data_IF_309064177823
#
_entry.id   IF_309064177823
#
_cell.length_a   1.000
_cell.length_b   1.000
_cell.length_c   1.000
_cell.angle_alpha   90.00
_cell.angle_beta   90.00
_cell.angle_gamma   90.00
#
_symmetry.space_group_name_H-M   'P 1'
#
loop_
_entity.id
_entity.type
_entity.pdbx_description
1 polymer ?
#
# COMPACT_ATOMS: atom_id res chain seq x y z
N UNK A 1 18.17 -2.22 8.96
CA UNK A 1 17.47 -2.77 10.20
C UNK A 1 18.09 -3.42 11.52
N UNK A 2 18.88 -3.26 11.83
CA UNK A 2 19.93 -3.34 12.97
C UNK A 2 19.65 -2.33 13.64
N UNK A 3 19.18 -1.45 13.39
CA UNK A 3 19.12 0.05 14.40
C UNK A 3 17.75 -0.09 15.23
N UNK A 4 16.64 -1.12 14.63
CA UNK A 4 15.66 -0.78 15.28
C UNK A 4 16.07 -1.05 16.69
N UNK A 5 16.83 -2.56 17.09
CA UNK A 5 17.13 -2.98 18.24
C UNK A 5 17.31 -1.93 19.23
N UNK A 6 17.75 -0.71 18.68
CA UNK A 6 18.15 0.40 19.68
C UNK A 6 17.53 1.38 19.62
N UNK A 7 16.46 1.33 19.24
CA UNK A 7 15.79 2.35 19.25
C UNK A 7 15.10 2.71 20.57
N UNK A 8 14.62 4.00 20.83
CA UNK A 8 14.12 4.08 22.68
C UNK A 8 12.84 4.92 22.37
N UNK A 9 12.52 5.07 21.25
CA UNK A 9 10.95 5.88 20.93
C UNK A 9 10.68 5.49 19.32
N UNK A 10 9.57 4.66 18.83
CA UNK A 10 9.35 4.43 17.67
C UNK A 10 7.22 5.15 17.66
N UNK A 11 7.44 5.87 16.23
CA UNK A 11 6.09 6.16 16.20
C UNK A 11 5.66 5.03 14.67
N UNK A 12 4.97 3.83 14.66
CA UNK A 12 4.44 3.14 13.78
C UNK A 12 3.05 4.31 13.13
N UNK A 13 3.38 4.61 11.68
CA UNK A 13 1.76 5.22 11.09
C UNK A 13 1.78 4.14 10.21
N UNK A 14 0.42 4.02 9.95
CA UNK A 14 -0.55 2.93 9.30
C UNK A 14 0.74 2.04 8.86
N UNK A 15 1.28 1.27 9.95
CA UNK A 15 2.18 0.59 9.74
C UNK A 15 1.48 -1.10 10.70
N UNK A 16 1.84 -2.16 9.87
CA UNK A 16 1.69 -3.44 11.02
C UNK A 16 2.98 -4.83 10.58
N UNK A 17 3.84 -4.21 11.16
CA UNK A 17 5.38 -4.40 10.87
C UNK A 17 5.68 -6.10 11.11
N UNK A 18 4.85 -6.48 11.97
CA UNK A 18 4.57 -8.08 12.23
C UNK A 18 4.25 -9.42 10.85
N UNK A 19 2.84 -8.48 9.89
CA UNK A 19 2.56 -8.87 9.07
C UNK A 19 3.46 -8.80 7.60
N UNK A 20 4.12 -7.10 7.16
CA UNK A 20 3.91 -6.65 6.23
C UNK A 20 6.12 -6.30 6.52
N UNK A 21 6.38 -6.84 7.09
CA UNK A 21 7.72 -7.15 7.20
C UNK A 21 7.78 -7.54 8.78
N UNK A 22 8.03 -8.94 8.86
CA UNK A 22 8.08 -9.95 10.11
C UNK A 22 9.50 -10.32 10.24
N UNK A 23 10.88 -9.54 9.67
CA UNK A 23 11.95 -9.17 10.43
C UNK A 23 12.12 -8.10 10.97
N UNK A 24 11.47 -7.06 10.46
CA UNK A 24 11.26 -5.64 11.22
C UNK A 24 10.57 -5.92 12.06
N UNK A 25 9.59 -6.34 12.77
CA UNK A 25 8.66 -6.85 13.65
C UNK A 25 9.34 -7.33 14.78
N UNK A 26 10.14 -8.31 13.84
CA UNK A 26 11.26 -9.05 15.64
C UNK A 26 12.08 -8.03 16.01
N UNK A 27 12.59 -7.68 15.17
CA UNK A 27 13.82 -6.28 15.95
C UNK A 27 13.14 -4.99 16.09
N UNK A 28 11.89 -4.66 15.88
CA UNK A 28 10.61 -3.61 17.11
C UNK A 28 10.72 -4.24 17.83
N UNK A 29 10.25 -5.87 18.59
CA UNK A 29 9.86 -6.82 19.39
C UNK A 29 10.64 -6.65 20.62
N UNK A 30 12.39 -7.13 19.77
CA UNK A 30 13.54 -6.66 20.63
C UNK A 30 13.88 -5.45 21.60
N UNK A 31 13.75 -4.10 20.61
CA UNK A 31 13.51 -2.71 21.56
C UNK A 31 12.82 -3.05 22.63
N UNK A 32 11.46 -3.14 22.25
CA UNK A 32 10.06 -3.18 23.29
C UNK A 32 10.72 -4.04 24.67
N UNK A 33 11.19 -5.43 24.44
CA UNK A 33 11.90 -5.86 25.33
C UNK A 33 13.19 -5.29 26.01
N UNK A 34 14.05 -4.49 25.78
CA UNK A 34 14.81 -3.33 26.13
C UNK A 34 14.42 -1.85 26.71
N UNK A 35 13.06 -1.85 27.11
CA UNK A 35 12.06 -0.90 27.37
C UNK A 35 12.26 0.21 26.27
N UNK A 36 11.92 -0.22 24.73
CA UNK A 36 11.58 1.16 24.25
C UNK A 36 9.84 1.30 24.05
N UNK A 37 9.78 2.60 24.48
CA UNK A 37 8.26 3.16 24.07
C UNK A 37 7.83 2.86 22.48
N UNK A 38 7.01 2.18 22.23
CA UNK A 38 6.06 2.13 21.04
C UNK A 38 4.93 2.47 21.03
N UNK A 39 4.49 3.32 19.75
CA UNK A 39 3.23 3.92 19.49
C UNK A 39 2.79 3.91 18.32
N UNK A 40 1.63 3.82 18.06
CA UNK A 40 1.15 4.06 16.79
C UNK A 40 -0.17 4.91 16.48
N UNK A 41 -0.37 5.14 14.82
CA UNK A 41 -1.45 5.76 14.75
C UNK A 41 -2.01 5.05 13.19
N UNK A 42 -2.32 4.04 13.20
CA UNK A 42 -3.39 3.21 12.52
C UNK A 42 -4.55 3.04 12.42
N UNK A 43 -5.40 2.43 11.61
CA UNK A 43 -6.50 2.17 10.75
C UNK A 43 -7.00 1.29 11.52
N UNK A 44 -6.23 0.36 12.32
CA UNK A 44 -6.75 -1.18 12.68
C UNK A 44 -6.11 -0.80 14.33
N UNK A 45 -6.66 -1.97 15.13
CA UNK A 45 -6.01 -2.00 16.36
C UNK A 45 -5.54 -3.28 15.86
N UNK A 46 -3.83 -3.43 15.35
CA UNK A 46 -3.66 -4.67 15.18
C UNK A 46 -2.66 -5.65 16.49
N UNK A 47 -2.29 -6.55 16.10
CA UNK A 47 -1.72 -7.47 17.36
C UNK A 47 -0.65 -7.47 16.86
N UNK A 48 0.36 -6.81 17.41
CA UNK A 48 1.68 -6.62 17.48
C UNK A 48 2.79 -8.03 18.06
N UNK A 49 2.32 -8.13 18.95
CA UNK A 49 2.98 -9.33 19.76
C UNK A 49 3.59 -8.44 21.56
N UNK A 50 3.61 -7.16 21.04
CA UNK A 50 3.97 -7.06 21.87
C UNK A 50 3.23 -5.40 22.17
N UNK A 51 2.93 -4.89 23.29
CA UNK A 51 2.07 -3.80 24.07
C UNK A 51 2.43 -2.68 23.43
N UNK A 52 1.80 -1.53 23.11
CA UNK A 52 1.83 0.03 22.55
C UNK A 52 1.61 0.67 24.17
N UNK A 53 2.42 1.35 24.28
CA UNK A 53 2.41 2.44 24.79
C UNK A 53 1.11 3.88 24.76
N UNK A 54 1.01 4.14 23.55
CA UNK A 54 0.00 5.19 23.09
C UNK A 54 -0.65 4.14 21.60
N UNK A 55 -1.93 4.36 21.04
CA UNK A 55 -2.50 3.58 20.11
C UNK A 55 -3.71 4.67 19.74
N UNK A 56 -3.38 5.33 18.55
CA UNK A 56 -4.50 5.99 18.01
C UNK A 56 -4.99 5.19 16.65
N UNK A 57 -6.23 5.17 17.24
CA UNK A 57 -7.06 4.32 15.71
C UNK A 57 -8.37 5.55 15.32
N UNK A 58 -8.59 5.21 14.22
CA UNK A 58 -9.42 5.68 13.45
C UNK A 58 -9.73 5.66 12.15
N UNK A 59 -10.98 6.51 11.33
CA UNK A 59 -10.87 6.30 10.11
C UNK A 59 -9.86 7.33 9.51
N UNK A 60 -9.81 7.16 8.05
CA UNK A 60 -8.97 7.70 7.01
C UNK A 60 -9.05 9.22 7.61
N UNK A 61 -10.18 9.84 8.01
CA UNK A 61 -9.65 11.54 8.26
C UNK A 61 -9.28 11.62 9.99
N UNK A 62 -9.74 10.94 10.61
CA UNK A 62 -9.10 10.58 11.96
C UNK A 62 -7.83 10.15 12.21
N UNK A 63 -7.46 9.26 11.60
CA UNK A 63 -5.66 9.05 11.17
C UNK A 63 -5.23 10.88 10.91
N UNK A 64 -5.38 11.21 10.06
CA UNK A 64 -4.82 12.74 9.43
C UNK A 64 -5.20 13.40 10.71
N UNK A 65 -6.32 13.59 11.31
CA UNK A 65 -6.15 14.13 12.90
C UNK A 65 -5.36 14.09 13.76
N UNK A 66 -4.72 12.85 14.06
CA UNK A 66 -4.41 12.72 14.92
C UNK A 66 -2.84 12.53 14.78
N UNK A 67 -2.16 11.99 13.70
CA UNK A 67 -1.11 12.03 13.13
C UNK A 67 -0.73 13.89 13.46
N UNK A 68 -1.54 14.54 12.91
CA UNK A 68 -1.57 16.36 12.82
C UNK A 68 -1.34 16.73 14.43
N UNK A 69 -2.03 15.94 15.46
CA UNK A 69 -1.98 16.50 17.04
C UNK A 69 -1.11 16.48 17.09
N UNK A 70 -0.42 14.98 16.71
CA UNK A 70 1.31 14.70 17.42
C UNK A 70 1.91 15.96 16.69
N UNK A 71 1.95 16.50 15.40
CA UNK A 71 3.06 17.07 14.60
C UNK A 71 2.69 18.74 15.36
N UNK A 72 1.40 19.27 15.70
CA UNK A 72 1.04 19.73 16.50
C UNK A 72 1.93 20.41 18.10
N UNK A 73 1.84 19.37 18.59
CA UNK A 73 2.57 18.84 19.96
C UNK A 73 3.88 18.85 20.14
N UNK A 74 4.26 18.38 19.52
CA UNK A 74 5.88 18.82 18.98
C UNK A 74 6.29 20.34 18.37
N UNK A 75 5.44 20.89 17.94
CA UNK A 75 5.40 21.78 17.29
C UNK A 75 5.64 23.38 18.62
N UNK A 76 4.55 22.91 19.30
CA UNK A 76 4.81 23.58 20.81
C UNK A 76 5.69 23.06 21.72
N UNK A 77 6.25 22.10 21.72
CA UNK A 77 7.49 21.47 22.95
C UNK A 77 9.14 22.32 21.77
N UNK A 78 9.31 22.30 20.53
CA UNK A 78 9.96 22.94 19.82
C UNK A 78 10.39 24.21 19.36
N UNK A 79 8.88 24.99 19.61
CA UNK A 79 8.61 26.62 19.19
C UNK A 79 8.72 26.93 18.35
N UNK A 80 8.65 25.88 17.08
CA UNK A 80 8.77 25.60 15.65
C UNK A 80 7.44 25.93 14.97
N UNK A 81 7.69 26.68 13.68
CA UNK A 81 6.68 26.74 13.18
C UNK A 81 5.88 26.06 12.57
N UNK A 82 4.07 25.75 12.18
CA UNK A 82 3.89 24.62 11.98
C UNK A 82 2.27 25.35 10.73
N UNK A 83 2.20 24.34 9.84
CA UNK A 83 1.17 24.41 8.34
C UNK A 83 -0.11 25.18 9.01
N UNK A 84 -0.47 26.42 8.83
CA UNK A 84 -1.84 26.30 8.87
C UNK A 84 -2.92 25.34 8.69
N UNK A 85 -3.24 24.62 7.18
CA UNK A 85 -3.32 23.74 7.58
C UNK A 85 -3.60 22.80 8.38
N UNK A 86 -2.35 22.38 8.45
CA UNK A 86 -2.14 20.59 9.43
C UNK A 86 -2.75 20.99 10.93
N UNK A 87 -2.89 22.23 11.02
CA UNK A 87 -3.39 22.81 12.77
C UNK A 87 -4.89 22.59 12.57
N UNK A 88 -5.40 22.77 11.54
CA UNK A 88 -7.13 22.93 11.08
C UNK A 88 -7.26 21.39 11.43
N UNK A 89 -6.04 20.53 10.94
CA UNK A 89 -6.04 18.87 10.87
C UNK A 89 -6.12 18.65 12.55
N UNK A 90 -4.92 19.15 12.92
CA UNK A 90 -4.59 18.92 14.42
C UNK A 90 -5.93 19.27 15.52
N UNK A 91 -6.92 20.09 15.21
CA UNK A 91 -7.72 20.60 16.18
C UNK A 91 -9.30 19.47 15.67
N UNK A 92 -9.72 18.64 14.59
CA UNK A 92 -10.26 17.26 15.11
C UNK A 92 -9.64 16.29 15.15
N UNK A 93 -8.54 16.34 15.84
CA UNK A 93 -8.39 14.73 16.50
C UNK A 93 -9.11 15.16 17.90
N UNK A 94 -9.68 13.86 18.54
CA UNK A 94 -10.49 13.43 20.20
C UNK A 94 -9.55 12.93 20.77
N UNK A 95 -8.00 12.90 20.17
CA UNK A 95 -7.09 12.05 21.25
C UNK A 95 -5.91 12.55 21.60
N UNK A 96 -6.17 14.21 21.89
CA UNK A 96 -5.14 15.37 22.04
C UNK A 96 -4.03 14.55 23.07
N UNK A 97 -4.63 13.99 24.57
CA UNK A 97 -3.49 13.51 25.19
C UNK A 97 -2.49 12.26 24.97
N UNK A 98 -3.22 11.72 24.41
CA UNK A 98 -1.94 10.72 23.44
C UNK A 98 -1.28 11.40 22.67
N UNK A 99 -2.01 12.26 21.86
CA UNK A 99 -0.83 12.99 20.87
C UNK A 99 0.18 13.36 21.54
N UNK A 100 -0.09 13.96 22.84
CA UNK A 100 1.01 15.14 23.07
C UNK A 100 2.03 13.93 24.13
N UNK A 101 1.52 12.44 24.72
CA UNK A 101 2.44 11.54 24.91
C UNK A 101 3.49 11.02 24.08
N UNK A 102 3.10 11.00 23.25
CA UNK A 102 3.84 10.12 21.46
C UNK A 102 4.87 11.40 21.38
N UNK A 103 4.34 12.60 21.14
CA UNK A 103 5.31 13.79 21.01
C UNK A 103 6.39 14.36 22.03
N UNK A 104 6.36 13.81 23.49
CA UNK A 104 7.13 13.97 24.08
C UNK A 104 7.79 12.81 24.62
N UNK A 105 7.35 11.84 24.14
CA UNK A 105 7.89 10.67 24.02
C UNK A 105 9.35 10.37 22.56
N UNK A 106 8.56 10.89 21.27
CA UNK A 106 10.03 10.56 20.38
C UNK A 106 10.76 12.17 20.93
N UNK A 107 10.43 13.42 21.47
CA UNK A 107 11.12 14.43 21.96
C UNK A 107 12.46 13.79 22.99
N UNK A 108 12.00 13.09 23.96
CA UNK A 108 13.13 12.87 24.48
C UNK A 108 13.86 11.52 24.69
N UNK A 109 13.43 10.59 24.11
CA UNK A 109 13.71 9.18 24.12
C UNK A 109 14.73 9.51 22.77
N UNK A 110 16.37 9.16 22.58
CA UNK A 110 17.20 8.92 21.72
C UNK A 110 17.80 7.52 21.41
N UNK A 111 18.10 7.02 20.77
CA UNK A 111 17.62 7.40 19.41
C UNK A 111 16.31 6.76 19.02
N UNK A 112 15.42 8.12 18.40
CA UNK A 112 13.15 7.30 18.00
C UNK A 112 13.65 7.39 16.03
N UNK A 113 12.89 6.81 16.27
CA UNK A 113 12.05 6.68 14.42
C UNK A 113 10.56 6.73 14.57
N UNK A 114 10.31 7.56 13.46
CA UNK A 114 9.42 7.16 12.26
C UNK A 114 8.76 6.36 11.41
N UNK A 115 8.59 5.37 11.58
CA UNK A 115 8.25 4.08 10.76
C UNK A 115 6.59 4.69 9.87
N UNK A 116 6.99 4.84 8.20
CA UNK A 116 5.66 5.24 7.62
C UNK A 116 5.54 4.07 6.57
N UNK A 117 4.28 3.19 7.34
CA UNK A 117 4.38 1.93 6.61
C UNK A 117 3.25 1.77 5.43
N UNK A 118 2.76 0.51 5.67
CA UNK A 118 2.20 -0.16 3.96
C UNK A 118 0.69 0.50 4.53
N UNK A 119 -0.24 0.41 5.20
CA UNK A 119 -1.46 1.35 5.16
C UNK A 119 -1.42 2.85 5.26
N UNK A 120 -0.38 3.40 5.31
CA UNK A 120 -0.38 4.87 5.39
C UNK A 120 -0.08 4.98 3.77
N UNK A 121 1.19 4.28 3.05
CA UNK A 121 1.45 4.79 1.79
C UNK A 121 0.28 4.57 0.95
N UNK A 122 -0.95 3.02 1.49
CA UNK A 122 -2.36 3.10 0.64
C UNK A 122 -3.13 3.82 0.88
N UNK A 123 -3.15 4.99 1.77
CA UNK A 123 -3.99 6.11 2.64
C UNK A 123 -4.65 7.11 1.31
N UNK A 124 -5.61 7.21 1.04
CA UNK A 124 -6.29 8.44 0.51
C UNK A 124 -5.53 9.51 0.47
N UNK A 125 -4.83 10.29 1.12
CA UNK A 125 -3.92 11.00 1.42
C UNK A 125 -2.60 10.87 2.14
N UNK A 126 -2.00 9.81 1.28
CA UNK A 126 -1.02 9.13 1.80
C UNK A 126 0.53 10.33 1.49
N UNK A 127 0.47 11.44 0.42
CA UNK A 127 1.15 12.37 0.92
C UNK A 127 1.16 13.24 1.65
N UNK A 128 -0.21 14.02 2.34
CA UNK A 128 -0.04 14.34 3.31
C UNK A 128 0.39 13.98 4.50
N UNK A 129 -0.37 12.66 4.76
CA UNK A 129 0.19 11.68 5.91
C UNK A 129 2.15 11.33 5.85
N UNK A 130 2.43 11.68 4.84
CA UNK A 130 4.01 11.54 4.81
C UNK A 130 4.62 12.71 5.05
N UNK A 131 3.83 13.93 4.85
CA UNK A 131 4.40 15.23 5.10
C UNK A 131 4.39 15.37 6.19
N UNK A 132 2.97 15.32 6.87
CA UNK A 132 3.06 15.04 8.38
C UNK A 132 4.16 14.21 9.00
N UNK A 133 4.12 13.01 8.66
CA UNK A 133 5.27 12.00 9.75
C UNK A 133 7.00 12.45 9.26
N UNK A 134 7.17 13.32 8.76
CA UNK A 134 8.51 13.77 8.43
C UNK A 134 8.67 15.05 8.87
N UNK A 135 7.69 15.71 9.18
CA UNK A 135 7.79 17.13 10.00
C UNK A 135 8.08 16.53 11.94
N UNK A 136 7.07 15.76 11.87
CA UNK A 136 7.20 14.60 13.29
C UNK A 136 8.83 14.36 13.40
N UNK A 137 9.43 13.59 11.95
CA UNK A 137 10.59 13.12 12.49
C UNK A 137 11.27 14.22 12.47
N UNK A 138 11.77 15.37 11.63
CA UNK A 138 12.14 16.29 11.99
C UNK A 138 11.87 17.19 13.05
N UNK A 139 10.90 17.34 13.40
CA UNK A 139 10.94 18.16 14.82
C UNK A 139 11.29 17.52 16.42
N UNK A 140 11.07 16.42 16.08
CA UNK A 140 11.68 15.22 17.49
C UNK A 140 13.09 15.25 17.30
N UNK A 141 13.82 15.39 15.83
CA UNK A 141 15.02 14.58 15.71
C UNK A 141 15.16 12.99 15.69
N UNK A 142 14.24 12.95 14.79
CA UNK A 142 13.84 10.84 14.73
C UNK A 142 14.45 10.73 13.73
N UNK A 143 15.12 9.23 13.04
CA UNK A 143 15.18 9.25 11.92
C UNK A 143 13.92 8.60 11.15
N UNK A 144 13.65 9.40 9.98
CA UNK A 144 12.42 8.88 9.14
C UNK A 144 12.21 7.48 8.39
N UNK A 145 11.87 6.37 8.37
CA UNK A 145 11.96 5.24 7.05
C UNK A 145 10.78 5.44 6.65
N UNK A 146 10.66 4.68 5.76
CA UNK A 146 9.35 4.60 4.75
C UNK A 146 9.29 2.67 4.23
N UNK A 147 8.84 1.86 4.23
CA UNK A 147 8.53 0.98 3.98
C UNK A 147 7.90 0.96 2.54
N UNK A 148 8.74 0.44 1.47
CA UNK A 148 8.04 0.54 0.09
C UNK A 148 7.30 -0.83 -0.25
N UNK A 149 6.41 -0.42 -0.86
CA UNK A 149 5.22 -0.70 -1.51
C UNK A 149 5.86 -2.24 -2.31
N UNK A 150 5.28 -3.48 -1.82
CA UNK A 150 6.21 -4.75 -2.28
C UNK A 150 7.03 -5.21 -2.28
N UNK A 151 7.52 -6.07 -2.98
CA UNK A 151 8.80 -6.78 -2.76
C UNK A 151 10.32 -6.10 -3.42
N UNK A 152 9.58 -5.40 -4.45
CA UNK A 152 10.67 -4.77 -4.94
C UNK A 152 10.29 -2.65 -5.82
N UNK A 153 9.27 -2.47 -4.65
CA UNK A 153 9.11 -1.37 -4.90
C UNK A 153 9.98 -0.47 -4.89
N UNK A 154 11.03 -0.22 -4.22
CA UNK A 154 12.34 0.42 -4.09
C UNK A 154 13.45 0.76 -5.34
N UNK A 155 13.15 -0.44 -6.03
CA UNK A 155 14.05 -0.71 -7.04
C UNK A 155 13.11 0.19 -8.43
N UNK A 156 11.75 -0.11 -8.37
CA UNK A 156 10.96 0.72 -9.32
C UNK A 156 10.49 2.38 -9.02
N UNK A 157 10.95 2.70 -8.00
CA UNK A 157 11.44 4.07 -7.95
C UNK A 157 12.76 4.60 -8.32
N UNK A 158 13.42 4.40 -8.20
CA UNK A 158 14.88 4.12 -8.65
C UNK A 158 15.32 4.01 -10.31
N UNK A 159 14.67 3.10 -10.97
CA UNK A 159 14.58 2.75 -12.09
C UNK A 159 13.49 3.77 -12.94
N UNK A 160 12.59 4.67 -12.21
CA UNK A 160 11.60 5.24 -12.79
C UNK A 160 10.37 4.93 -13.47
N UNK A 161 9.82 3.13 -12.83
CA UNK A 161 8.96 3.10 -13.43
C UNK A 161 7.45 3.26 -12.22
N UNK A 162 7.71 4.69 -11.87
CA UNK A 162 6.84 5.93 -11.62
C UNK A 162 6.22 6.52 -12.70
N UNK A 163 4.76 7.44 -11.68
CA UNK A 163 4.37 8.19 -13.00
C UNK A 163 5.53 9.59 -13.20
N UNK A 164 5.49 10.09 -11.58
CA UNK A 164 6.57 11.32 -11.16
C UNK A 164 7.89 11.53 -11.66
N UNK A 165 8.58 10.31 -11.93
CA UNK A 165 10.05 9.84 -12.15
C UNK A 165 10.10 9.49 -13.37
N UNK A 166 11.52 9.53 -13.80
CA UNK A 166 11.99 9.31 -14.81
C UNK A 166 13.29 8.15 -14.18
N UNK A 167 14.15 7.56 -15.22
CA UNK A 167 15.08 6.76 -14.53
C UNK A 167 16.52 7.50 -13.94
N UNK A 168 16.70 6.59 -12.70
CA UNK A 168 17.42 7.33 -12.07
C UNK A 168 16.81 8.18 -10.53
N UNK A 169 15.51 8.43 -10.42
CA UNK A 169 15.28 9.38 -9.50
C UNK A 169 14.55 10.47 -10.37
N UNK A 170 15.49 10.90 -11.91
CA UNK A 170 15.59 11.88 -12.64
C UNK A 170 13.95 12.81 -12.85
N UNK A 171 13.70 14.17 -12.46
CA UNK A 171 12.55 14.92 -12.70
C UNK A 171 12.39 14.45 -14.30
N UNK A 172 10.80 14.48 -14.47
CA UNK A 172 9.93 13.86 -15.79
C UNK A 172 8.43 14.92 -15.33
N UNK A 173 8.07 15.08 -16.60
CA UNK A 173 6.70 15.34 -16.72
C UNK A 173 5.72 14.48 -16.19
N UNK A 174 4.66 14.89 -15.39
CA UNK A 174 3.95 13.93 -14.29
C UNK A 174 3.12 12.96 -15.00
N UNK A 175 3.31 11.72 -15.43
CA UNK A 175 2.66 11.04 -15.87
C UNK A 175 1.21 10.65 -14.97
N UNK A 176 0.17 9.81 -16.09
CA UNK A 176 -1.09 9.56 -15.08
C UNK A 176 -0.50 8.24 -14.27
N UNK A 177 -0.96 8.36 -12.58
CA UNK A 177 -1.23 7.15 -11.93
C UNK A 177 -2.16 6.33 -12.57
N UNK A 178 -1.73 5.00 -11.79
CA UNK A 178 -2.87 4.23 -12.08
C UNK A 178 -4.29 4.23 -12.34
N UNK A 179 -4.52 4.96 -11.13
CA UNK A 179 -6.06 5.07 -10.45
C UNK A 179 -7.07 5.95 -11.41
N UNK A 180 -5.97 6.85 -12.06
CA UNK A 180 -6.54 8.28 -13.05
C UNK A 180 -6.38 7.54 -14.58
N UNK A 181 -5.25 6.82 -14.51
CA UNK A 181 -5.44 5.81 -15.73
C UNK A 181 -6.45 4.85 -16.38
N UNK A 182 -6.86 4.21 -15.48
CA UNK A 182 -8.85 3.82 -15.53
C UNK A 182 -9.66 4.64 -15.31
N UNK A 183 -9.77 5.58 -14.77
CA UNK A 183 -11.18 6.44 -14.34
C UNK A 183 -11.19 7.12 -15.41
N UNK A 184 -9.94 8.02 -16.09
CA UNK A 184 -10.20 8.99 -17.37
C UNK A 184 -9.60 8.37 -18.97
N UNK A 185 -10.30 6.39 -18.75
CA UNK A 185 -10.18 5.38 -19.85
C UNK A 185 -9.09 6.06 -21.21
N UNK A 186 -8.42 5.19 -21.62
CA UNK A 186 -7.15 5.34 -22.52
C UNK A 186 -7.81 4.48 -23.68
N UNK A 187 -7.24 5.07 -24.73
CA UNK A 187 -7.70 3.88 -26.17
C UNK A 187 -6.66 2.97 -26.15
N UNK A 188 -5.24 2.71 -25.86
CA UNK A 188 -4.61 1.84 -25.74
C UNK A 188 -4.56 1.58 -24.35
N UNK A 189 -4.32 0.14 -23.57
CA UNK A 189 -3.13 -0.44 -21.83
C UNK A 189 -2.32 -1.32 -22.47
N UNK A 190 -1.09 -1.43 -21.76
CA UNK A 190 -0.05 -2.10 -21.70
C UNK A 190 -0.03 -2.77 -20.24
N UNK A 191 -0.34 -3.92 -20.13
CA UNK A 191 -0.60 -4.43 -18.56
C UNK A 191 1.05 -5.11 -18.83
N UNK A 192 1.76 -5.20 -17.55
CA UNK A 192 2.61 -6.48 -17.20
C UNK A 192 2.51 -6.75 -16.01
N UNK A 193 2.06 -7.95 -16.08
CA UNK A 193 1.73 -8.91 -14.60
C UNK A 193 0.90 -8.31 -13.87
N UNK A 194 -0.18 -7.71 -14.90
CA UNK A 194 -1.27 -6.87 -13.53
C UNK A 194 -2.43 -8.13 -13.99
N UNK A 195 -3.56 -7.89 -13.26
CA UNK A 195 -4.41 -8.80 -13.21
C UNK A 195 -5.54 -7.68 -12.53
N UNK A 196 -6.97 -7.74 -13.64
CA UNK A 196 -7.74 -6.68 -13.17
C UNK A 196 -9.05 -7.32 -13.27
N UNK A 197 -9.72 -7.69 -12.15
CA UNK A 197 -9.56 -6.19 -11.22
C UNK A 197 -8.97 -6.38 -9.76
N UNK A 198 -8.44 -7.54 -9.54
CA UNK A 198 -7.79 -7.77 -7.98
C UNK A 198 -6.51 -6.48 -7.93
N UNK A 199 -5.58 -5.88 -8.59
CA UNK A 199 -4.82 -5.46 -8.36
C UNK A 199 -4.59 -4.00 -9.04
N UNK A 200 -5.95 -3.62 -8.99
CA UNK A 200 -6.60 -2.24 -9.01
C UNK A 200 -7.11 -1.51 -7.60
N UNK A 201 -6.46 -0.05 -7.19
CA UNK A 201 -7.73 0.17 -6.24
C UNK A 201 -8.65 0.07 -6.65
N UNK A 202 -9.07 0.57 -8.16
CA UNK A 202 -10.58 0.90 -8.31
C UNK A 202 -11.12 -0.42 -9.21
N UNK A 203 -11.21 -2.00 -9.10
CA UNK A 203 -11.04 -3.16 -10.05
C UNK A 203 -12.20 -2.84 -10.97
N UNK A 204 -13.47 -2.25 -10.16
CA UNK A 204 -14.90 -2.15 -11.23
C UNK A 204 -14.08 -1.47 -12.74
N UNK A 205 -13.52 -0.13 -11.92
CA UNK A 205 -13.27 1.42 -13.30
C UNK A 205 -11.51 0.65 -13.80
N UNK A 206 -11.37 -0.49 -13.34
CA UNK A 206 -10.05 -0.72 -14.55
C UNK A 206 -10.59 -2.34 -15.46
N UNK A 207 -11.82 -3.07 -14.77
CA UNK A 207 -12.34 -3.99 -15.37
C UNK A 207 -12.84 -3.27 -17.04
N UNK A 208 -14.01 -2.34 -16.45
CA UNK A 208 -14.21 -1.53 -17.51
C UNK A 208 -13.71 -0.72 -18.66
N UNK A 209 -12.71 -0.11 -18.12
CA UNK A 209 -11.76 0.32 -18.98
C UNK A 209 -10.90 -0.07 -20.20
N UNK A 210 -10.73 -1.89 -19.70
CA UNK A 210 -10.28 -2.41 -20.53
C UNK A 210 -10.92 -3.32 -21.22
N UNK A 211 -12.18 -3.08 -21.29
CA UNK A 211 -13.28 -3.54 -21.90
C UNK A 211 -13.67 -3.08 -23.03
N UNK A 212 -13.63 -1.30 -22.88
CA UNK A 212 -13.74 0.01 -23.81
C UNK A 212 -12.76 0.10 -24.53
N UNK A 213 -10.90 -0.38 -24.25
CA UNK A 213 -9.90 0.04 -25.32
C UNK A 213 -9.83 -0.53 -26.48
N UNK A 214 -9.80 0.64 -27.33
CA UNK A 214 -8.92 0.07 -28.54
C UNK A 214 -8.01 -0.96 -28.97
N UNK A 215 -7.16 -1.28 -28.02
CA UNK A 215 -6.32 -2.14 -27.64
C UNK A 215 -5.61 -2.19 -26.38
N UNK A 216 -5.53 -3.55 -26.12
CA UNK A 216 -4.84 -4.06 -25.00
C UNK A 216 -3.91 -4.93 -24.97
N UNK A 217 -3.01 -4.75 -25.21
CA UNK A 217 -1.33 -5.64 -24.52
C UNK A 217 -1.08 -5.75 -23.51
N UNK A 218 -1.30 -7.27 -22.96
CA UNK A 218 -0.72 -7.91 -21.53
C UNK A 218 0.30 -8.62 -21.80
N UNK A 219 1.37 -8.21 -21.16
CA UNK A 219 2.21 -9.56 -20.80
C UNK A 219 1.91 -10.48 -19.59
N UNK A 220 1.72 -11.54 -19.61
CA UNK A 220 1.24 -12.33 -18.47
C UNK A 220 1.47 -13.78 -18.03
N UNK A 221 1.67 -13.93 -16.82
CA UNK A 221 2.12 -15.44 -16.49
C UNK A 221 0.69 -16.29 -16.38
N UNK A 222 -0.54 -15.92 -16.37
CA UNK A 222 -1.24 -16.38 -16.05
C UNK A 222 -2.79 -16.07 -16.95
N UNK A 223 -2.93 -17.04 -17.47
CA UNK A 223 -4.48 -17.05 -17.90
C UNK A 223 -5.66 -16.65 -16.90
N UNK A 224 -5.72 -14.75 -17.39
CA UNK A 224 -6.99 -14.26 -16.21
C UNK A 224 -8.20 -14.25 -17.15
N UNK A 225 -9.45 -14.69 -16.47
CA UNK A 225 -11.01 -14.03 -17.33
C UNK A 225 -10.85 -12.54 -17.86
N UNK A 226 -10.57 -11.90 -17.34
CA UNK A 226 -10.54 -10.47 -17.42
C UNK A 226 -9.19 -10.19 -18.73
N UNK A 227 -8.42 -10.75 -18.73
CA UNK A 227 -7.23 -10.45 -20.09
C UNK A 227 -8.02 -11.30 -21.35
N UNK A 228 -8.27 -12.24 -21.01
CA UNK A 228 -8.61 -13.29 -22.09
C UNK A 228 -9.85 -12.81 -22.85
N UNK A 229 -10.75 -11.73 -22.10
CA UNK A 229 -12.32 -11.17 -22.92
C UNK A 229 -11.52 -9.63 -23.23
N UNK A 230 -10.48 -9.31 -22.89
CA UNK A 230 -10.49 -7.61 -23.38
C UNK A 230 -8.93 -7.41 -23.84
N UNK A 231 -8.32 -8.48 -23.81
CA UNK A 231 -7.25 -8.63 -24.61
C UNK A 231 -6.78 -8.51 -25.76
N UNK A 232 -6.06 -7.90 -26.38
CA UNK A 232 -6.31 -8.09 -28.22
C UNK A 232 -4.93 -9.29 -28.40
N UNK A 233 -3.58 -8.80 -27.32
CA UNK A 233 -2.80 -9.71 -27.64
C UNK A 233 -2.32 -9.80 -26.33
N UNK A 234 -2.17 -11.03 -26.07
CA UNK A 234 -1.39 -11.87 -24.56
C UNK A 234 -0.15 -12.78 -24.94
N UNK A 235 0.72 -11.64 -23.99
CA UNK A 235 2.37 -12.36 -24.18
C UNK A 235 2.83 -13.28 -23.12
N UNK A 236 3.36 -14.57 -22.82
CA UNK A 236 3.35 -15.03 -21.92
C UNK A 236 4.84 -14.79 -21.51
N UNK A 237 4.80 -14.50 -20.47
CA UNK A 237 6.31 -14.10 -19.36
C UNK A 237 6.25 -14.86 -17.94
N UNK A 238 7.59 -15.32 -18.32
CA UNK A 238 8.15 -15.80 -16.73
C UNK A 238 7.74 -15.30 -15.63
N UNK A 239 7.83 -15.58 -14.41
CA UNK A 239 7.34 -15.27 -12.89
C UNK A 239 8.74 -15.10 -12.67
N UNK A 240 8.65 -14.42 -11.34
CA UNK A 240 10.10 -13.70 -10.34
C UNK A 240 11.36 -15.22 -10.11
N UNK A 241 10.93 -16.29 -10.01
CA UNK A 241 11.80 -17.31 -9.72
C UNK A 241 11.81 -18.08 -10.82
N UNK A 242 11.49 -17.63 -12.02
CA UNK A 242 11.58 -18.31 -13.32
C UNK A 242 12.83 -17.45 -14.20
N UNK A 243 13.26 -16.27 -13.49
CA UNK A 243 14.08 -15.22 -13.98
C UNK A 243 15.21 -14.73 -13.36
N UNK A 244 16.05 -14.24 -14.19
CA UNK A 244 17.47 -13.61 -13.59
C UNK A 244 16.86 -11.91 -13.22
N UNK A 245 16.89 -11.58 -11.99
CA UNK A 245 16.31 -10.19 -11.39
C UNK A 245 17.39 -9.78 -10.88
N UNK A 246 17.27 -8.60 -10.22
CA UNK A 246 17.45 -7.42 -9.44
C UNK A 246 16.29 -6.98 -8.19
N UNK A 247 16.38 -7.36 -6.77
CA UNK A 247 15.83 -6.40 -5.92
C UNK A 247 16.72 -5.73 -5.19
N UNK A 248 15.84 -4.29 -4.85
CA UNK A 248 16.04 -3.56 -3.26
C UNK A 248 15.60 -3.92 -2.28
N UNK A 249 15.68 -4.33 -1.53
CA UNK A 249 14.99 -4.93 -0.25
C UNK A 249 14.84 -3.87 0.77
N UNK A 250 14.12 -3.86 1.96
CA UNK A 250 13.67 -2.73 2.49
C UNK A 250 14.69 -1.70 3.58
N UNK A 251 15.69 -2.67 3.09
CA UNK A 251 16.82 -1.45 4.04
C UNK A 251 17.66 -0.55 2.60
N UNK A 252 17.15 -1.04 1.78
CA UNK A 252 17.74 -0.33 0.04
C UNK A 252 18.94 -0.96 -0.22
N UNK A 253 19.08 -2.62 0.27
CA UNK A 253 20.24 -3.21 -0.41
C UNK A 253 19.64 -3.70 -1.59
N UNK A 254 20.81 -3.83 -2.69
CA UNK A 254 20.27 -4.36 -3.52
C UNK A 254 21.05 -5.74 -4.07
N UNK A 255 20.17 -6.44 -4.47
CA UNK A 255 20.31 -8.60 -4.06
C UNK A 255 20.40 -8.61 -5.71
N UNK A 256 20.90 -9.23 -6.17
CA UNK A 256 20.67 -10.27 -7.48
C UNK A 256 20.46 -11.37 -7.16
N UNK A 257 19.21 -12.07 -7.82
CA UNK A 257 18.33 -13.20 -8.04
C UNK A 257 19.13 -13.87 -9.74
N UNK A 258 19.16 -15.37 -9.69
CA UNK A 258 19.25 -16.66 -10.64
C UNK A 258 18.09 -16.99 -11.13
N UNK A 259 17.70 -17.59 -11.69
CA UNK A 259 16.25 -18.12 -12.35
C UNK A 259 16.55 -19.95 -11.56
N UNK A 260 15.88 -20.13 -10.79
CA UNK A 260 15.64 -21.29 -9.89
C UNK A 260 14.81 -22.08 -10.65
N UNK A 261 13.85 -21.86 -11.40
CA UNK A 261 13.23 -22.76 -12.56
C UNK A 261 13.08 -22.58 -13.83
N UNK A 262 12.57 -23.32 -14.66
CA UNK A 262 12.25 -23.52 -15.72
C UNK A 262 10.85 -22.72 -16.48
N UNK A 263 11.01 -21.59 -17.23
CA UNK A 263 9.50 -21.36 -18.01
C UNK A 263 8.80 -22.33 -18.36
N UNK A 264 7.71 -22.36 -18.11
CA UNK A 264 6.96 -22.74 -19.00
C UNK A 264 6.56 -22.81 -20.63
N UNK A 265 6.35 -24.11 -20.90
CA UNK A 265 5.48 -23.84 -22.79
C UNK A 265 5.92 -22.70 -23.40
N UNK A 266 5.42 -21.19 -23.92
CA UNK A 266 6.49 -20.67 -24.33
C UNK A 266 6.34 -19.54 -23.91
N UNK A 267 6.86 -19.51 -22.38
CA UNK A 267 6.96 -17.93 -21.73
C UNK A 267 8.63 -17.62 -21.63
N UNK A 268 8.56 -16.49 -21.96
CA UNK A 268 10.23 -15.48 -21.64
C UNK A 268 10.47 -14.83 -20.50
N UNK A 269 11.56 -14.62 -20.85
CA UNK A 269 11.41 -13.46 -19.26
C UNK A 269 11.32 -12.34 -20.01
N UNK A 270 10.10 -11.27 -19.30
CA UNK A 270 9.64 -10.50 -19.53
C UNK A 270 10.31 -9.47 -20.81
N UNK A 271 11.60 -9.05 -19.81
CA UNK A 271 12.83 -7.92 -20.57
C UNK A 271 12.66 -8.17 -22.10
N UNK A 272 12.56 -10.33 -22.05
CA UNK A 272 13.40 -10.07 -23.53
C UNK A 272 11.84 -10.18 -24.63
N UNK A 273 10.87 -9.86 -24.08
CA UNK A 273 9.76 -9.82 -24.77
C UNK A 273 9.91 -8.26 -25.21
N UNK A 274 9.75 -7.77 -24.24
CA UNK A 274 9.77 -5.90 -24.06
C UNK A 274 11.05 -5.72 -25.16
N UNK A 275 12.05 -6.16 -25.06
CA UNK A 275 13.39 -6.21 -26.06
C UNK A 275 12.89 -6.45 -27.37
N UNK A 276 11.90 -7.24 -27.53
CA UNK A 276 11.95 -7.47 -28.92
C UNK A 276 11.07 -6.55 -29.26
N UNK A 277 9.60 -6.25 -28.92
CA UNK A 277 8.81 -5.11 -28.88
C UNK A 277 9.62 -3.68 -29.42
N UNK A 278 10.36 -3.30 -28.57
CA UNK A 278 11.17 -2.28 -28.53
C UNK A 278 11.56 -2.19 -29.84
N UNK A 279 12.32 -3.06 -30.16
CA UNK A 279 12.98 -3.26 -31.21
C UNK A 279 12.35 -2.84 -32.38
N UNK A 280 11.33 -3.37 -32.43
CA UNK A 280 10.15 -4.13 -33.36
C UNK A 280 9.39 -2.52 -33.97
N UNK A 281 9.52 -1.69 -32.90
CA UNK A 281 9.19 -0.56 -32.99
C UNK A 281 9.99 0.91 -33.92
N UNK A 282 11.45 0.57 -33.16
CA UNK A 282 12.28 1.03 -33.63
C UNK A 282 12.90 1.62 -32.79
N UNK A 283 12.67 1.20 -31.63
CA UNK A 283 12.85 2.34 -30.30
C UNK A 283 14.21 1.90 -29.51
N UNK A 284 15.24 3.42 -29.22
CA UNK A 284 16.65 3.27 -28.89
C UNK A 284 16.24 2.80 -27.28
N UNK A 285 18.10 2.04 -26.71
CA UNK A 285 18.10 1.65 -25.71
C UNK A 285 17.63 -0.16 -26.07
N UNK A 286 17.50 -0.80 -26.72
CA UNK A 286 17.16 -1.86 -26.49
C UNK A 286 18.22 -2.96 -27.23
N UNK A 287 19.49 -2.36 -27.37
CA UNK A 287 20.20 -2.86 -28.33
C UNK A 287 20.96 -4.16 -26.73
N UNK A 288 20.24 -4.64 -26.12
CA UNK A 288 21.18 -5.70 -25.13
C UNK A 288 20.38 -7.26 -25.59
N UNK A 289 21.40 -8.31 -25.73
CA UNK A 289 20.91 -9.63 -25.67
C UNK A 289 21.13 -10.63 -25.11
N UNK A 290 21.77 -10.42 -23.68
CA UNK A 290 21.41 -10.96 -21.88
C UNK A 290 20.98 -10.04 -21.04
N UNK A 291 21.10 -10.73 -20.01
CA UNK A 291 20.69 -10.41 -18.60
C UNK A 291 21.85 -9.48 -18.31
N UNK A 292 22.94 -9.81 -18.73
CA UNK A 292 24.58 -9.25 -18.13
C UNK A 292 24.45 -7.78 -18.21
N UNK A 293 24.17 -7.89 -19.60
CA UNK A 293 24.34 -6.08 -20.70
C UNK A 293 23.20 -5.52 -20.09
N UNK A 294 21.75 -5.92 -20.12
CA UNK A 294 20.68 -5.38 -19.64
C UNK A 294 21.39 -4.76 -17.95
N UNK A 295 21.44 -5.95 -16.84
CA UNK A 295 21.72 -5.28 -15.22
C UNK A 295 22.97 -4.52 -15.14
N UNK A 296 23.79 -4.51 -16.29
CA UNK A 296 25.19 -3.19 -16.46
C UNK A 296 24.74 -2.25 -16.78
N UNK A 297 23.48 -1.64 -17.53
CA UNK A 297 22.82 -0.47 -17.81
C UNK A 297 21.73 0.03 -16.78
N UNK A 298 21.14 -0.74 -16.39
CA UNK A 298 20.07 -0.39 -14.99
C UNK A 298 20.92 -0.41 -13.73
N UNK A 299 22.28 -1.21 -13.51
CA UNK A 299 22.54 -1.12 -12.30
C UNK A 299 23.10 0.17 -11.64
N UNK A 300 23.77 1.73 -12.22
CA UNK A 300 23.99 2.88 -11.96
C UNK A 300 22.46 3.17 -11.26
N UNK A 301 21.41 3.12 -11.92
CA UNK A 301 20.45 3.74 -11.65
C UNK A 301 19.30 3.48 -10.74
N UNK A 302 20.32 2.20 -9.60
CA UNK A 302 19.76 1.85 -8.92
C UNK A 302 20.78 2.14 -7.70
N UNK A 303 21.62 2.45 -8.15
CA UNK A 303 22.84 3.20 -6.80
C UNK A 303 22.06 4.60 -5.94
N UNK A 304 21.90 4.34 -5.44
CA UNK A 304 22.00 5.16 -3.79
C UNK A 304 21.54 6.51 -4.11
N UNK A 305 20.76 6.94 -5.43
CA UNK A 305 20.09 8.32 -4.86
C UNK A 305 19.09 8.64 -3.81
N UNK A 306 19.25 9.60 -3.05
CA UNK A 306 18.43 10.38 -1.78
C UNK A 306 16.88 10.34 -2.71
N UNK A 307 15.83 9.79 -2.77
CA UNK A 307 14.52 10.03 -3.44
C UNK A 307 13.96 11.12 -2.75
N UNK A 308 13.98 12.52 -3.81
CA UNK A 308 13.41 13.58 -3.33
C UNK A 308 12.24 13.27 -3.19
N UNK A 309 11.78 12.98 -1.72
CA UNK A 309 10.15 13.18 -1.81
C UNK A 309 9.77 14.70 -1.94
N UNK A 310 10.23 15.82 -1.82
CA UNK A 310 10.03 17.13 -1.36
C UNK A 310 9.19 17.83 -2.62
N UNK A 311 9.18 17.17 -3.67
CA UNK A 311 8.54 17.56 -5.22
C UNK A 311 7.29 17.04 -4.97
N UNK A 312 6.63 16.10 -4.23
CA UNK A 312 5.33 16.21 -4.59
C UNK A 312 4.27 16.85 -4.00
N UNK A 313 3.42 17.79 -5.04
CA UNK A 313 2.07 18.27 -4.39
C UNK A 313 0.74 17.22 -3.80
N UNK A 314 0.72 17.19 -2.55
CA UNK A 314 -0.30 16.61 -1.70
C UNK A 314 -1.44 16.94 -2.99
N UNK A 315 -2.22 15.54 -3.70
CA UNK A 315 -3.19 15.72 -3.62
C UNK A 315 -3.90 14.71 -3.30
N UNK A 316 -5.03 15.88 -2.17
CA UNK A 316 -5.85 14.76 -0.98
C UNK A 316 -7.06 14.03 -1.96
N UNK A 317 -7.33 12.95 -1.49
CA UNK A 317 -8.22 12.44 -2.16
C UNK A 317 -9.53 12.55 -1.21
N UNK A 318 -10.54 13.42 -1.57
CA UNK A 318 -11.72 14.01 -0.61
C UNK A 318 -12.34 12.50 0.45
N UNK A 319 -11.98 12.59 1.55
CA UNK A 319 -12.74 11.72 2.10
C UNK A 319 -14.72 11.80 2.57
N UNK A 320 -15.33 11.25 1.86
CA UNK A 320 -16.76 11.64 1.86
C UNK A 320 -17.26 11.67 3.12
N UNK A 321 -18.01 13.02 3.73
CA UNK A 321 -18.81 13.80 4.58
C UNK A 321 -20.14 12.91 4.10
N UNK A 322 -20.95 12.68 5.06
CA UNK A 322 -22.19 12.34 5.18
C UNK A 322 -22.53 10.39 5.62
N UNK A 323 -24.01 10.27 5.63
CA UNK A 323 -24.46 9.08 6.22
C UNK A 323 -23.76 7.59 5.46
N UNK A 324 -23.92 7.08 5.79
CA UNK A 324 -23.42 5.53 5.95
C UNK A 324 -22.00 4.79 6.63
N UNK A 325 -21.24 3.81 6.19
CA UNK A 325 -19.99 3.32 6.34
C UNK A 325 -19.06 3.74 5.78
N UNK A 326 -17.66 4.66 5.99
CA UNK A 326 -16.76 4.62 5.48
C UNK A 326 -16.10 3.40 5.11
N UNK A 327 -15.65 3.50 3.83
CA UNK A 327 -15.00 1.88 3.26
C UNK A 327 -13.74 2.34 3.46
N UNK A 328 -13.00 1.35 4.17
CA UNK A 328 -11.26 1.31 4.27
C UNK A 328 -10.95 0.16 4.07
N UNK A 329 -10.57 -0.21 2.58
CA UNK A 329 -9.93 -1.35 1.64
C UNK A 329 -8.46 -1.60 2.63
N UNK A 330 -8.40 -2.79 2.16
CA UNK A 330 -6.45 -3.19 2.40
C UNK A 330 -6.10 -4.45 1.69
N UNK A 331 -5.47 -4.70 1.90
CA UNK A 331 -4.40 -5.86 0.75
C UNK A 331 -4.38 -6.86 1.35
N UNK A 332 -5.04 -7.72 1.90
CA UNK A 332 -4.15 -9.15 2.66
C UNK A 332 -2.71 -9.62 1.91
N UNK A 333 -2.15 -10.09 3.07
CA UNK A 333 -0.44 -10.34 2.31
C UNK A 333 -0.28 -11.34 0.96
N UNK A 334 -1.64 -12.35 1.01
CA UNK A 334 -1.58 -13.65 0.11
C UNK A 334 -2.76 -13.36 -0.87
N UNK A 335 -2.80 -12.05 -1.07
CA UNK A 335 -3.95 -11.41 -2.03
C UNK A 335 -3.05 -10.37 -3.00
N UNK A 336 -1.53 -10.01 -2.29
CA UNK A 336 -0.57 -8.93 -3.49
C UNK A 336 0.00 -9.11 -4.69
N UNK A 337 -0.27 -10.39 -5.28
CA UNK A 337 -0.65 -10.72 -6.42
C UNK A 337 -0.74 -12.22 -7.04
N UNK A 338 -0.76 -12.28 -7.94
CA UNK A 338 -0.94 -13.70 -9.06
C UNK A 338 -0.63 -15.08 -8.64
N UNK A 339 0.96 -14.93 -7.94
CA UNK A 339 0.90 -16.36 -7.62
C UNK A 339 0.74 -16.81 -6.41
N UNK A 340 0.53 -15.71 -5.20
CA UNK A 340 0.37 -16.01 -3.84
C UNK A 340 -1.12 -16.24 -4.09
N UNK A 341 -2.25 -15.64 -4.59
CA UNK A 341 -3.75 -15.79 -5.17
C UNK A 341 -3.52 -17.07 -5.31
N UNK A 342 -3.22 -17.87 -6.21
CA UNK A 342 -3.02 -19.11 -6.67
C UNK A 342 -2.15 -20.03 -5.98
N UNK A 343 -2.21 -19.53 -4.67
CA UNK A 343 -1.39 -21.02 -3.48
C UNK A 343 -2.55 -21.34 -2.44
N UNK A 344 -2.73 -22.44 -2.65
CA UNK A 344 -3.90 -22.86 -2.04
C UNK A 344 -3.58 -23.51 -0.71
N UNK A 345 -2.06 -23.92 -0.30
CA UNK A 345 -1.46 -23.95 0.94
C UNK A 345 -1.56 -22.52 1.90
N UNK A 346 -1.49 -21.13 1.06
CA UNK A 346 -0.98 -19.87 1.92
C UNK A 346 -2.45 -19.02 1.85
N UNK A 347 -3.70 -19.76 1.52
CA UNK A 347 -4.86 -19.04 1.53
C UNK A 347 -5.79 -20.37 2.30
N UNK A 348 -5.28 -21.44 3.33
CA UNK A 348 -5.84 -22.13 3.79
C UNK A 348 -5.49 -21.97 5.41
N UNK A 349 -4.35 -21.08 5.31
CA UNK A 349 -3.85 -20.63 6.23
C UNK A 349 -4.46 -19.71 7.80
N UNK A 350 -4.23 -19.35 9.13
CA UNK A 350 -4.99 -18.54 9.72
C UNK A 350 -5.19 -17.21 8.55
N UNK A 351 -3.75 -16.44 7.84
CA UNK A 351 -4.06 -15.45 7.60
C UNK A 351 -4.47 -15.05 5.91
N UNK A 352 -5.07 -16.52 5.65
CA UNK A 352 -6.06 -16.58 4.19
C UNK A 352 -7.64 -15.32 4.93
N UNK A 353 -8.12 -15.02 3.52
CA UNK A 353 -9.06 -14.12 3.72
C UNK A 353 -10.12 -14.53 2.56
N UNK A 354 -11.52 -14.40 2.84
CA UNK A 354 -12.51 -15.05 2.48
C UNK A 354 -13.05 -13.85 1.35
N UNK A 355 -12.74 -12.44 1.27
CA UNK A 355 -13.20 -11.12 1.16
C UNK A 355 -14.59 -10.97 1.63
N UNK A 356 -14.68 -10.97 2.66
CA UNK A 356 -15.70 -10.64 3.77
C UNK A 356 -15.76 -9.42 4.26
N UNK A 357 -17.02 -8.51 4.62
CA UNK A 357 -16.74 -7.23 4.80
C UNK A 357 -16.66 -6.96 6.82
N UNK A 358 -15.69 -6.21 7.18
CA UNK A 358 -15.63 -6.40 8.40
C UNK A 358 -16.57 -5.00 8.98
N UNK A 359 -17.29 -5.01 10.30
CA UNK A 359 -17.64 -3.94 10.75
C UNK A 359 -17.24 -3.63 12.39
N UNK A 360 -17.14 -2.83 13.42
CA UNK A 360 -17.44 -2.74 14.25
C UNK A 360 -18.42 -3.64 15.04
N UNK A 361 -18.46 -4.35 15.98
CA UNK A 361 -19.47 -5.00 16.49
C UNK A 361 -21.00 -4.29 16.99
N UNK A 362 -20.36 -2.96 17.28
CA UNK A 362 -21.97 -2.22 17.40
C UNK A 362 -22.40 -1.73 16.55
N UNK A 363 -21.62 -1.32 15.01
CA UNK A 363 -22.07 -1.17 13.92
C UNK A 363 -22.98 -2.72 12.99
N UNK A 364 -22.27 -3.72 13.46
CA UNK A 364 -22.53 -5.00 12.83
C UNK A 364 -24.85 -5.34 13.72
N UNK A 365 -24.50 -4.80 15.22
CA UNK A 365 -25.63 -5.10 15.74
C UNK A 365 -27.10 -3.69 15.12
N UNK A 366 -26.25 -2.95 15.06
CA UNK A 366 -27.13 -1.40 14.65
C UNK A 366 -27.55 -1.96 13.73
N UNK A 367 -27.20 -3.01 12.48
CA UNK A 367 -27.42 -3.51 11.53
C UNK A 367 -28.38 -5.00 11.55
N UNK A 368 -28.77 -5.37 12.66
CA UNK A 368 -29.19 -6.70 13.19
C UNK A 368 -28.17 -7.82 12.41
N UNK A 369 -26.95 -7.74 12.24
CA UNK A 369 -25.82 -9.01 11.81
C UNK A 369 -25.72 -9.82 12.78
N UNK A 370 -25.46 -9.16 14.16
CA UNK A 370 -24.75 -10.14 15.40
C UNK A 370 -23.32 -10.05 15.02
N UNK A 371 -22.47 -11.30 15.04
CA UNK A 371 -21.56 -11.84 15.05
C UNK A 371 -20.86 -12.32 13.46
N UNK A 372 -21.64 -12.64 12.41
CA UNK A 372 -21.71 -13.34 11.44
C UNK A 372 -23.46 -12.87 9.95
N UNK A 373 -23.20 -12.43 9.17
CA UNK A 373 -24.43 -12.42 8.39
C UNK A 373 -23.95 -12.15 7.19
N UNK A 374 -25.39 -11.81 6.15
CA UNK A 374 -25.18 -11.74 4.92
C UNK A 374 -25.56 -10.18 4.90
N UNK A 375 -24.91 -9.22 4.03
CA UNK A 375 -25.66 -7.80 3.77
C UNK A 375 -25.56 -7.71 2.21
N UNK A 376 -26.25 -6.59 1.96
CA UNK A 376 -26.48 -6.18 0.09
C UNK A 376 -25.31 -5.17 0.22
N UNK A 377 -24.28 -4.21 -0.50
CA UNK A 377 -24.10 -3.02 -0.96
C UNK A 377 -24.47 -2.71 -2.41
N UNK A 378 -25.38 -1.87 -2.72
CA UNK A 378 -25.74 -1.73 -3.80
C UNK A 378 -26.46 -2.76 -4.41
N UNK A 379 -27.06 -3.87 -3.91
CA UNK A 379 -27.79 -5.21 -4.79
C UNK A 379 -26.73 -5.94 -4.28
N UNK A 380 -25.52 -5.81 -4.43
CA UNK A 380 -24.25 -7.12 -4.15
C UNK A 380 -24.48 -7.53 -2.56
N UNK A 381 -24.47 -8.88 -2.99
CA UNK A 381 -24.89 -9.63 -1.06
C UNK A 381 -22.78 -10.21 -1.05
N UNK A 382 -22.76 -9.97 0.07
CA UNK A 382 -21.15 -10.01 0.54
C UNK A 382 -21.76 -10.87 1.97
N UNK A 383 -20.73 -11.59 2.45
CA UNK A 383 -20.68 -11.97 3.85
C UNK A 383 -19.50 -10.85 4.75
N UNK A 384 -20.21 -10.55 6.10
CA UNK A 384 -20.34 -9.42 7.04
C UNK A 384 -20.07 -10.36 8.16
N UNK A 385 -18.44 -9.83 8.82
CA UNK A 385 -18.16 -10.47 9.91
C UNK A 385 -18.02 -9.10 10.84
N UNK A 386 -18.19 -9.44 12.35
CA UNK A 386 -18.08 -8.22 13.32
C UNK A 386 -16.94 -8.76 14.38
N UNK A 387 -15.80 -7.52 13.86
CA UNK A 387 -14.73 -6.98 14.22
C UNK A 387 -14.28 -6.24 14.98
N UNK A 388 -14.10 -6.10 16.32
CA UNK A 388 -13.35 -5.40 17.25
C UNK A 388 -12.53 -4.29 17.20
N UNK A 389 -11.33 -4.79 15.91
CA UNK A 389 -10.40 -4.35 15.66
C UNK A 389 -10.89 -2.98 14.92
N UNK A 390 -12.29 -3.22 14.03
CA UNK A 390 -12.58 -1.98 13.07
C UNK A 390 -12.76 -1.10 13.73
N UNK A 391 -12.56 0.63 13.76
CA UNK A 391 -13.11 1.53 13.78
C UNK A 391 -15.00 1.81 13.77
N UNK A 392 -15.43 1.93 14.61
CA UNK A 392 -16.84 2.54 14.56
C UNK A 392 -16.89 3.54 13.09
N UNK A 393 -18.09 3.07 12.33
CA UNK A 393 -18.35 4.12 11.13
C UNK A 393 -17.69 3.34 10.29
N UNK A 394 -17.01 2.11 10.11
CA UNK A 394 -16.05 1.99 8.97
C UNK A 394 -16.49 0.63 8.20
N UNK A 395 -16.55 0.85 7.25
CA UNK A 395 -17.12 -0.69 6.56
C UNK A 395 -14.92 -1.15 5.84
N UNK A 396 -14.41 -2.43 6.37
CA UNK A 396 -13.50 -2.76 6.00
C UNK A 396 -13.54 -4.01 5.02
N UNK A 397 -12.87 -3.41 4.54
CA UNK A 397 -13.03 -4.23 2.45
C UNK A 397 -12.11 -4.79 2.48
N UNK A 398 -11.44 -6.27 1.87
CA UNK A 398 -9.96 -6.83 1.53
C UNK A 398 -10.47 -6.69 -0.03
N UNK A 399 -9.15 -6.14 -0.78
CA UNK A 399 -8.74 -5.60 -1.60
C UNK A 399 -8.60 -7.28 -2.14
N UNK A 400 -8.45 -7.47 -3.54
CA UNK A 400 -7.70 -8.15 -4.83
C UNK A 400 -8.63 -9.90 -4.56
N UNK A 401 -9.62 -9.55 -4.52
CA UNK A 401 -10.94 -10.18 -4.60
C UNK A 401 -11.68 -9.72 -5.99
N UNK A 402 -11.75 -10.36 -6.65
CA UNK A 402 -13.41 -10.05 -7.73
C UNK A 402 -14.33 -9.81 -7.15
N UNK A 403 -14.99 -10.72 -5.99
CA UNK A 403 -16.36 -10.14 -5.31
C UNK A 403 -16.61 -8.79 -4.37
N UNK A 404 -14.66 -8.29 -4.33
CA UNK A 404 -14.79 -6.90 -3.62
C UNK A 404 -14.43 -6.46 -4.48
N UNK A 405 -14.76 -6.12 -5.93
CA UNK A 405 -14.08 -5.09 -6.77
C UNK A 405 -15.13 -3.89 -7.33
N UNK A 406 -16.56 -4.96 -7.31
CA UNK A 406 -17.53 -3.80 -7.06
C UNK A 406 -17.86 -2.48 -6.27
N UNK A 407 -17.24 -2.48 -4.92
CA UNK A 407 -16.81 -1.73 -3.92
C UNK A 407 -16.34 -0.48 -3.85
N UNK A 408 -16.89 0.65 -3.45
CA UNK A 408 -15.72 1.84 -3.83
C UNK A 408 -14.07 1.62 -3.41
N UNK A 409 -13.60 2.72 -3.85
CA UNK A 409 -12.49 2.96 -2.91
C UNK A 409 -12.25 3.74 -1.37
N UNK A 410 -11.15 2.92 -0.87
CA UNK A 410 -11.07 3.99 0.46
C UNK A 410 -11.59 5.21 0.19
N UNK A 411 -12.56 5.58 1.59
CA UNK A 411 -12.75 7.34 1.57
C UNK A 411 -13.74 7.43 0.92
N UNK A 412 -14.65 6.80 0.72
CA UNK A 412 -16.20 6.36 0.13
C UNK A 412 -17.27 6.15 1.08
N UNK A 413 -18.10 6.28 1.13
CA UNK A 413 -18.99 5.62 2.13
C UNK A 413 -20.14 4.69 0.92
N UNK A 414 -20.45 4.26 1.92
CA UNK A 414 -21.75 3.01 1.59
C UNK A 414 -22.80 2.75 2.32
N UNK A 415 -23.84 2.64 2.01
CA UNK A 415 -24.79 2.10 2.82
C UNK A 415 -25.05 0.35 2.32
N UNK A 416 -25.38 0.09 3.68
CA UNK A 416 -25.27 -1.27 4.22
C UNK A 416 -26.60 -1.86 4.23
N UNK A 417 -27.37 -2.46 3.70
CA UNK A 417 -28.51 -3.22 4.10
C UNK A 417 -28.28 -5.13 4.32
N UNK A 418 -29.27 -5.26 5.85
CA UNK A 418 -29.18 -6.66 6.01
C UNK A 418 -29.89 -7.41 5.09
N UNK A 419 -29.30 -8.60 5.00
CA UNK A 419 -30.06 -9.44 4.09
C UNK A 419 -30.73 -10.32 4.58
N UNK A 420 -32.11 -10.58 4.31
CA UNK A 420 -33.10 -11.53 5.27
C UNK A 420 -33.15 -12.59 4.66
N UNK A 421 -32.49 -13.65 5.48
CA UNK A 421 -32.87 -14.89 5.16
C UNK A 421 -34.49 -15.58 5.11
N UNK A 422 -34.90 -15.62 3.96
CA UNK A 422 -36.07 -15.90 3.60
C UNK A 422 -36.16 -17.76 3.89
#
# INVERSE_FOLDING_TARGET
LADYEHTRALLLVGSHPRHDAPLLGNRIRRAWKHGAEIHAVNPLAFDHHFSLNNQLIGDPAQQIADLAAVAAALAQLRSVTFSAEINEWAARSTQQTQAQAIARSLHQQEPSRVLFGDHAVRHPSASLLRRIARFIAEASGSAFDEMPHGANGAAAWRVGCVPQRGPGGSATAIGSNALDAVRKSRRAYVLYGAEAPEDFADGAAAAAALGQADFVLAFAAFAHPTLETSANVILPIGLAPEVDGSYVNVDGTLQAIAAGAKMPGDARAGWRVLRALGAALGLGGFEFDDFATLHANVRPLLGGGTLDATAEQPSPVPIAGGEGLLVQRYLPIYRVDGVVRRAPALQSTVLGESGELRLHPEDALALGIGQAGDVAVGGVRFACVASPEVPRGVCRVASGFASTAALPVTGARIQIERVKNG
#
